data_IF_818318499640
#
_entry.id   IF_818318499640
#
_cell.length_a   1.000
_cell.length_b   1.000
_cell.length_c   1.000
_cell.angle_alpha   90.00
_cell.angle_beta   90.00
_cell.angle_gamma   90.00
#
_symmetry.space_group_name_H-M   'P 1'
#
loop_
_entity.id
_entity.type
_entity.pdbx_description
1 polymer ?
#
# COMPACT_ATOMS: atom_id res chain seq x y z
N UNK A 1 -23.54 -47.89 1.91
CA UNK A 1 -22.32 -48.44 1.72
C UNK A 1 -21.67 -46.90 0.95
N UNK A 2 -20.42 -45.89 2.00
CA UNK A 2 -19.88 -45.39 1.87
C UNK A 2 -19.14 -45.07 0.39
N UNK A 3 -18.86 -44.41 -0.14
CA UNK A 3 -17.69 -43.52 -0.75
C UNK A 3 -17.39 -42.89 -0.59
N UNK A 4 -16.15 -43.04 0.16
CA UNK A 4 -14.88 -42.85 0.27
C UNK A 4 -14.83 -40.91 -0.01
N UNK A 5 -14.51 -40.10 1.05
CA UNK A 5 -13.82 -38.79 1.22
C UNK A 5 -12.07 -38.78 0.82
N UNK A 6 -12.66 -39.03 -0.59
CA UNK A 6 -11.18 -38.70 -2.11
C UNK A 6 -10.38 -37.35 -1.13
N UNK A 7 -9.35 -37.67 -0.20
CA UNK A 7 -8.64 -36.65 0.85
C UNK A 7 -8.74 -35.53 0.20
N UNK A 8 -9.07 -34.59 1.08
CA UNK A 8 -9.05 -32.52 1.34
C UNK A 8 -7.33 -32.73 1.28
N UNK A 9 -6.33 -33.43 1.09
CA UNK A 9 -4.90 -32.83 0.58
C UNK A 9 -4.83 -31.80 -0.25
N UNK A 10 -4.71 -30.84 0.14
CA UNK A 10 -4.16 -29.69 -0.55
C UNK A 10 -3.50 -30.24 -1.53
N UNK A 11 -3.65 -30.52 -3.21
CA UNK A 11 -2.54 -30.23 -3.94
C UNK A 11 -1.38 -29.29 -3.61
N UNK A 12 -0.56 -29.67 -2.81
CA UNK A 12 0.50 -28.46 -3.63
C UNK A 12 0.89 -28.35 -4.54
N UNK A 13 1.01 -27.31 -4.66
CA UNK A 13 1.29 -27.25 -6.53
C UNK A 13 3.01 -27.52 -6.70
N UNK A 14 3.37 -27.64 -7.91
CA UNK A 14 4.71 -28.09 -8.01
C UNK A 14 5.72 -27.99 -7.44
N UNK A 15 5.67 -26.22 -7.79
CA UNK A 15 6.76 -25.47 -7.17
C UNK A 15 6.89 -25.68 -5.27
N UNK A 16 5.87 -26.02 -4.55
CA UNK A 16 6.00 -26.19 -3.26
C UNK A 16 7.06 -27.16 -2.76
N UNK A 17 6.83 -28.48 -3.83
CA UNK A 17 7.70 -29.49 -3.83
C UNK A 17 9.12 -29.19 -3.76
N UNK A 18 9.33 -28.19 -4.59
CA UNK A 18 10.89 -27.46 -5.05
C UNK A 18 11.57 -27.30 -3.90
N UNK A 19 10.75 -25.94 -3.39
CA UNK A 19 11.12 -25.00 -1.98
C UNK A 19 11.24 -26.56 -1.36
N UNK A 20 10.36 -27.59 -1.16
CA UNK A 20 10.65 -28.65 0.32
C UNK A 20 12.00 -29.12 -0.19
N UNK A 21 12.11 -29.11 -1.45
CA UNK A 21 13.44 -29.95 -1.49
C UNK A 21 14.59 -29.05 -0.71
N UNK A 22 14.93 -27.95 -1.65
CA UNK A 22 15.43 -27.27 -1.24
C UNK A 22 15.39 -26.57 0.33
N UNK A 23 14.83 -26.58 1.09
CA UNK A 23 14.89 -26.54 2.72
C UNK A 23 15.50 -27.88 3.51
N UNK A 24 15.34 -29.52 2.65
CA UNK A 24 16.18 -30.52 3.21
C UNK A 24 17.75 -30.62 2.20
N UNK A 25 18.00 -29.97 1.65
CA UNK A 25 19.17 -29.63 1.13
C UNK A 25 19.88 -28.64 1.62
N UNK A 26 19.41 -27.87 3.01
CA UNK A 26 19.85 -26.39 3.76
C UNK A 26 20.60 -25.03 2.77
N UNK A 27 20.01 -25.44 1.56
CA UNK A 27 19.93 -24.23 0.65
C UNK A 27 18.84 -23.03 0.93
N UNK A 28 18.06 -23.41 1.63
CA UNK A 28 16.70 -22.45 2.05
C UNK A 28 16.80 -22.17 3.39
N UNK A 29 17.85 -21.37 3.98
CA UNK A 29 17.85 -21.42 5.47
C UNK A 29 16.43 -20.33 5.93
N UNK A 30 15.91 -20.59 7.54
CA UNK A 30 14.64 -20.27 7.66
C UNK A 30 14.34 -18.66 7.94
N UNK A 31 15.64 -17.77 7.58
CA UNK A 31 15.38 -16.65 7.30
C UNK A 31 14.84 -16.37 6.21
N UNK A 32 15.78 -16.61 5.23
CA UNK A 32 15.10 -16.95 3.77
C UNK A 32 13.52 -17.28 3.67
N UNK A 33 13.54 -18.60 4.18
CA UNK A 33 11.59 -19.08 3.91
C UNK A 33 10.94 -18.03 4.65
N UNK A 34 10.97 -17.59 5.60
CA UNK A 34 10.29 -16.26 6.21
C UNK A 34 10.05 -15.29 5.64
N UNK A 35 11.03 -14.40 4.87
CA UNK A 35 11.45 -13.79 3.95
C UNK A 35 10.46 -13.73 2.81
N UNK A 36 11.04 -14.89 2.15
CA UNK A 36 10.22 -15.15 0.71
C UNK A 36 8.43 -15.42 1.12
N UNK A 37 7.80 -15.71 2.62
CA UNK A 37 6.66 -15.85 2.92
C UNK A 37 5.93 -14.48 3.11
N UNK A 38 6.86 -13.65 4.00
CA UNK A 38 6.58 -12.28 3.85
C UNK A 38 5.99 -11.34 2.69
N UNK A 39 6.83 -12.05 1.50
CA UNK A 39 6.88 -11.13 0.35
C UNK A 39 5.96 -11.98 -0.35
N UNK A 40 5.39 -13.14 -0.54
CA UNK A 40 4.28 -13.79 -1.16
C UNK A 40 3.03 -13.33 -0.39
N UNK A 41 2.88 -13.07 0.97
CA UNK A 41 1.56 -12.62 1.80
C UNK A 41 1.39 -10.73 1.31
N UNK A 42 2.86 -10.77 0.76
CA UNK A 42 2.20 -9.12 0.50
C UNK A 42 2.33 -8.59 -1.20
N UNK A 43 2.82 -9.54 -1.76
CA UNK A 43 1.88 -9.64 -3.15
C UNK A 43 0.93 -9.73 -3.27
N UNK A 44 0.01 -11.03 -2.91
CA UNK A 44 -1.84 -11.61 -2.43
C UNK A 44 -1.98 -10.22 -1.96
N UNK A 45 -1.95 -9.18 -0.85
CA UNK A 45 -2.33 -8.33 -0.44
C UNK A 45 -2.49 -7.22 -2.06
N UNK A 46 -1.60 -7.17 -2.55
CA UNK A 46 -0.99 -6.31 -3.46
C UNK A 46 -2.28 -6.17 -4.94
N UNK A 47 -1.98 -7.75 -5.28
CA UNK A 47 -3.10 -7.88 -6.13
C UNK A 47 -4.63 -8.13 -6.11
N UNK A 48 -4.67 -8.14 -4.75
CA UNK A 48 -6.37 -7.68 -4.54
C UNK A 48 -6.76 -6.78 -3.92
N UNK A 49 -5.94 -5.14 -3.86
CA UNK A 49 -6.01 -4.28 -3.81
C UNK A 49 -6.26 -3.64 -5.50
N UNK A 50 -5.52 -4.27 -5.95
CA UNK A 50 -5.27 -3.64 -7.99
C UNK A 50 -6.48 -4.50 -8.52
N UNK A 51 -7.16 -5.55 -8.13
CA UNK A 51 -8.52 -5.79 -8.14
C UNK A 51 -9.71 -5.11 -7.93
N UNK A 52 -9.36 -4.99 -6.77
CA UNK A 52 -10.90 -4.26 -5.85
C UNK A 52 -10.50 -2.82 -6.64
N UNK A 53 -9.33 -2.36 -7.00
CA UNK A 53 -9.65 -0.88 -7.77
C UNK A 53 -10.10 -0.63 -9.46
N UNK A 54 -9.21 -2.07 -9.39
CA UNK A 54 -10.19 -1.72 -11.20
C UNK A 54 -11.64 -2.11 -11.09
N UNK A 55 -11.97 -2.81 -10.00
CA UNK A 55 -13.29 -3.06 -10.29
C UNK A 55 -14.28 -2.43 -9.98
N UNK A 56 -13.73 -1.35 -9.16
CA UNK A 56 -15.03 -0.19 -7.96
C UNK A 56 -14.51 0.78 -9.33
N UNK A 57 -13.99 0.96 -9.92
CA UNK A 57 -13.88 2.28 -10.96
C UNK A 57 -13.25 3.99 -9.94
N UNK A 58 -12.72 3.15 -8.46
CA UNK A 58 -12.20 4.16 -7.83
C UNK A 58 -10.65 4.52 -8.33
N UNK A 59 -10.84 5.70 -9.16
CA UNK A 59 -9.76 6.50 -9.14
C UNK A 59 -9.27 7.52 -7.74
N UNK A 60 -9.02 6.68 -7.10
CA UNK A 60 -8.25 7.49 -6.03
C UNK A 60 -7.05 7.95 -6.24
N UNK A 61 -7.10 8.68 -7.03
CA UNK A 61 -5.41 9.33 -7.24
C UNK A 61 -4.77 9.48 -5.70
N UNK A 62 -3.56 9.65 -5.86
CA UNK A 62 -3.04 9.45 -4.30
C UNK A 62 -3.05 11.08 -3.67
N UNK A 63 -3.70 11.64 -3.03
CA UNK A 63 -3.76 12.96 -2.92
C UNK A 63 -2.78 13.45 -2.26
N UNK A 64 -1.11 13.57 -3.10
CA UNK A 64 -0.39 14.53 -2.32
C UNK A 64 -0.60 15.50 -1.54
N UNK A 65 0.43 15.75 -0.46
CA UNK A 65 -0.49 16.61 0.66
C UNK A 65 -0.09 18.01 -0.25
N UNK A 66 -0.66 18.95 -1.06
CA UNK A 66 -0.19 20.36 -1.25
C UNK A 66 -0.36 21.22 -0.28
N UNK A 67 1.10 21.61 0.29
CA UNK A 67 1.62 22.14 1.29
C UNK A 67 1.83 23.76 0.12
N UNK A 68 0.67 24.57 0.64
CA UNK A 68 0.66 26.21 0.49
C UNK A 68 1.83 26.43 0.88
N UNK A 69 3.00 26.97 0.24
CA UNK A 69 3.87 28.16 0.54
C UNK A 69 3.49 29.22 1.20
N UNK A 70 3.51 29.67 2.11
CA UNK A 70 3.36 30.68 3.40
C UNK A 70 4.24 31.69 2.47
N UNK A 71 3.48 32.93 2.19
CA UNK A 71 3.68 33.54 1.09
C UNK A 71 4.68 34.54 2.53
N UNK A 72 6.41 34.32 1.87
CA UNK A 72 7.12 35.42 3.07
C UNK A 72 6.17 36.87 2.66
N UNK A 73 5.64 36.98 3.79
CA UNK A 73 5.36 38.68 3.73
C UNK A 73 7.02 39.83 4.52
N UNK A 74 7.36 40.04 3.18
CA UNK A 74 8.33 40.85 3.57
C UNK A 74 7.70 42.41 2.82
N UNK A 75 6.11 42.08 2.36
CA UNK A 75 5.51 43.58 1.78
C UNK A 75 4.74 44.07 3.65
N UNK A 76 5.80 45.26 4.00
CA UNK A 76 5.62 45.80 4.82
C UNK A 76 4.17 47.11 5.00
N UNK A 77 3.14 46.22 4.88
CA UNK A 77 1.73 46.83 5.12
C UNK A 77 1.23 46.76 5.81
N UNK A 78 0.21 48.06 6.24
CA UNK A 78 -0.76 48.30 7.61
C UNK A 78 -1.93 47.91 7.02
N UNK A 79 -3.10 46.89 7.79
CA UNK A 79 -4.25 46.64 7.68
C UNK A 79 -4.86 47.96 8.70
N UNK A 80 -5.98 48.20 8.30
CA UNK A 80 -6.92 48.78 8.86
C UNK A 80 -8.33 48.15 8.44
N UNK A 81 -8.52 47.48 9.96
CA UNK A 81 -9.74 46.93 10.05
C UNK A 81 -11.04 47.86 10.72
N UNK A 82 -12.57 47.45 9.88
CA UNK A 82 -13.57 47.84 10.47
C UNK A 82 -14.40 47.32 10.34
N UNK A 83 -15.85 47.24 10.59
CA UNK A 83 -16.78 46.49 10.30
C UNK A 83 -17.27 46.53 9.13
N UNK A 84 -17.05 47.68 8.40
CA UNK A 84 -17.46 48.08 7.33
C UNK A 84 -16.69 48.34 6.14
N UNK A 85 -15.06 48.16 6.45
CA UNK A 85 -14.30 48.33 5.70
C UNK A 85 -12.85 47.53 6.07
N UNK A 86 -12.03 47.54 4.76
CA UNK A 86 -10.54 47.11 4.90
C UNK A 86 -10.07 48.04 4.56
N UNK A 87 -8.71 48.85 4.87
CA UNK A 87 -7.95 49.89 4.00
C UNK A 87 -6.53 48.67 3.99
N UNK A 88 -5.82 48.30 3.40
CA UNK A 88 -4.28 47.90 3.15
C UNK A 88 -3.48 49.10 2.90
N UNK A 89 -2.68 49.26 3.55
CA UNK A 89 -1.79 50.47 3.33
C UNK A 89 -0.26 50.50 2.82
N UNK A 90 -0.03 49.81 1.84
CA UNK A 90 1.75 49.31 1.42
C UNK A 90 2.73 50.65 1.13
N UNK A 91 3.78 50.27 2.30
CA UNK A 91 4.63 51.13 2.50
C UNK A 91 6.19 50.79 1.50
#
# INVERSE_FOLDING_TARGET
MSKKHASKKRRFEDGDSDLLKQVSDDLVTEETLRLKLAQHVQQVDYEMALEYATQTGVKEEPKEDIYLQVLKDDDKFTDFHSPIFLFRLFH
#
